data_IF_337015250247
#
_entry.id   IF_337015250247
#
_cell.length_a   1.000
_cell.length_b   1.000
_cell.length_c   1.000
_cell.angle_alpha   90.00
_cell.angle_beta   90.00
_cell.angle_gamma   90.00
#
_symmetry.space_group_name_H-M   'P 1'
#
loop_
_entity.id
_entity.type
_entity.pdbx_description
1 polymer ?
#
# COMPACT_ATOMS: atom_id res chain seq x y z
N UNK A 1 13.57 5.13 -0.13
CA UNK A 1 14.89 5.11 -0.96
C UNK A 1 16.00 4.10 -1.01
N UNK A 2 15.74 3.04 0.17
CA UNK A 2 16.63 2.10 0.23
C UNK A 2 17.36 1.05 -0.84
N UNK A 3 16.29 1.49 -2.07
CA UNK A 3 16.43 0.72 -3.29
C UNK A 3 17.32 1.39 -4.21
N UNK A 4 17.50 2.84 -3.89
CA UNK A 4 18.41 3.59 -5.03
C UNK A 4 19.51 3.98 -5.34
N UNK A 5 20.44 3.48 -6.31
CA UNK A 5 21.95 3.83 -6.63
C UNK A 5 22.51 4.78 -5.52
N UNK A 6 21.87 5.44 -5.54
CA UNK A 6 22.92 6.73 -5.03
C UNK A 6 22.11 7.30 -3.19
N UNK A 7 21.40 6.59 -2.83
CA UNK A 7 20.54 7.06 -1.41
C UNK A 7 21.02 8.06 -1.04
N UNK A 8 22.39 7.95 -0.51
CA UNK A 8 23.30 9.38 0.57
C UNK A 8 22.91 10.69 -0.46
N UNK A 9 22.76 10.63 -1.65
CA UNK A 9 22.75 11.56 -2.42
C UNK A 9 21.15 12.60 -2.17
N UNK A 10 20.26 12.18 -1.20
CA UNK A 10 18.66 12.53 -1.44
C UNK A 10 18.37 12.82 0.22
N UNK A 11 17.72 13.96 0.48
CA UNK A 11 17.64 13.91 1.63
C UNK A 11 15.67 13.75 1.39
N UNK A 12 15.12 13.29 2.55
CA UNK A 12 13.53 12.90 2.64
C UNK A 12 13.04 14.13 3.65
N UNK A 13 11.99 15.43 2.98
CA UNK A 13 11.54 16.24 3.80
C UNK A 13 10.16 15.99 3.93
N UNK A 14 9.80 16.37 5.26
CA UNK A 14 8.28 16.45 5.96
C UNK A 14 7.70 17.19 5.80
N UNK A 15 6.68 17.40 4.47
CA UNK A 15 5.64 18.56 4.49
C UNK A 15 4.89 18.81 5.68
N UNK A 16 4.00 19.42 5.23
CA UNK A 16 2.93 19.89 6.30
C UNK A 16 1.19 19.25 6.11
N UNK A 17 1.48 18.14 5.25
CA UNK A 17 0.41 17.34 4.71
C UNK A 17 0.45 16.32 5.45
N UNK A 18 -1.03 15.52 5.81
CA UNK A 18 -1.34 14.36 6.09
C UNK A 18 -1.70 13.20 5.46
N UNK A 19 -0.84 12.18 6.12
CA UNK A 19 -0.85 11.07 5.22
C UNK A 19 -2.13 10.74 4.39
N UNK A 20 -2.28 9.89 3.02
CA UNK A 20 -3.40 9.71 2.55
C UNK A 20 -3.19 8.17 2.45
N UNK A 21 -4.41 7.68 2.35
CA UNK A 21 -5.26 6.32 2.45
C UNK A 21 -4.45 5.86 0.63
N UNK A 22 -4.22 5.01 0.39
CA UNK A 22 -4.24 4.11 -0.90
C UNK A 22 -5.41 3.65 -1.35
N UNK A 23 -5.89 3.52 -2.55
CA UNK A 23 -7.18 2.40 -2.48
C UNK A 23 -7.23 2.26 -4.57
N UNK A 24 -8.11 1.25 -4.81
CA UNK A 24 -8.39 1.17 -5.93
C UNK A 24 -9.23 1.45 -6.64
N UNK A 25 -8.88 2.62 -7.53
CA UNK A 25 -10.35 3.48 -8.35
C UNK A 25 -10.78 2.77 -9.17
N UNK A 26 -12.52 2.51 -9.69
CA UNK A 26 -12.94 1.96 -10.23
C UNK A 26 -14.59 2.84 -10.37
N UNK A 27 -15.77 2.73 -11.50
CA UNK A 27 -16.46 2.91 -11.80
C UNK A 27 -17.71 2.74 -10.57
N UNK A 28 -18.74 4.21 -10.51
CA UNK A 28 -19.23 4.58 -9.71
C UNK A 28 -20.63 3.37 -9.23
N UNK A 29 -20.62 2.71 -10.71
CA UNK A 29 -21.74 1.77 -11.21
C UNK A 29 -21.10 0.22 -10.79
N UNK A 30 -20.00 0.12 -10.64
CA UNK A 30 -19.57 -1.43 -10.37
C UNK A 30 -19.80 -1.96 -9.26
N UNK A 31 -20.82 -2.01 -8.57
CA UNK A 31 -20.88 -2.59 -6.95
C UNK A 31 -20.33 -3.81 -6.90
N UNK A 32 -20.57 -4.59 -7.64
CA UNK A 32 -20.48 -6.01 -7.46
C UNK A 32 -18.76 -6.48 -7.60
N UNK A 33 -18.00 -5.58 -8.49
CA UNK A 33 -16.80 -5.55 -8.88
C UNK A 33 -16.19 -4.74 -7.30
N UNK A 34 -16.87 -3.88 -6.65
CA UNK A 34 -15.92 -3.15 -5.65
C UNK A 34 -16.17 -4.42 -4.62
N UNK A 35 -17.10 -4.65 -4.32
CA UNK A 35 -17.73 -6.07 -2.89
C UNK A 35 -16.77 -7.04 -3.41
N UNK A 36 -16.34 -7.50 -4.88
CA UNK A 36 -15.20 -8.55 -4.81
C UNK A 36 -13.77 -8.30 -4.33
N UNK A 37 -13.57 -7.11 -4.76
CA UNK A 37 -11.94 -6.43 -4.59
C UNK A 37 -11.76 -6.89 -2.76
N UNK A 38 -12.79 -5.92 -2.39
CA UNK A 38 -12.84 -5.46 -0.79
C UNK A 38 -12.71 -6.94 0.14
N UNK A 39 -13.54 -7.75 -0.72
CA UNK A 39 -12.94 -9.28 0.50
C UNK A 39 -12.41 -9.86 0.10
N UNK A 40 -11.54 -9.35 -1.41
CA UNK A 40 -10.48 -10.52 -2.00
C UNK A 40 -8.69 -9.66 -0.79
N UNK A 41 -8.89 -8.13 -0.60
CA UNK A 41 -8.38 -7.45 -0.22
C UNK A 41 -8.09 -7.79 1.49
N UNK A 42 -9.30 -8.33 2.09
CA UNK A 42 -9.82 -8.88 3.50
C UNK A 42 -8.89 -10.01 3.61
N UNK A 43 -9.18 -10.77 2.96
CA UNK A 43 -8.42 -11.91 2.80
C UNK A 43 -6.88 -11.88 2.74
N UNK A 44 -6.62 -11.25 1.77
CA UNK A 44 -5.32 -10.96 1.89
C UNK A 44 -4.43 -10.37 2.86
N UNK A 45 -5.03 -9.53 3.73
CA UNK A 45 -4.82 -8.98 5.01
C UNK A 45 -4.79 -10.14 5.86
N UNK A 46 -5.61 -10.89 6.19
CA UNK A 46 -6.00 -11.96 7.23
C UNK A 46 -5.44 -13.23 6.91
N UNK A 47 -4.62 -13.29 5.91
CA UNK A 47 -3.88 -14.34 5.64
C UNK A 47 -2.35 -13.88 5.36
N UNK A 48 -2.00 -12.68 5.86
CA UNK A 48 -0.39 -12.21 6.05
C UNK A 48 0.35 -11.79 4.87
N UNK A 49 -0.56 -11.88 3.72
CA UNK A 49 0.10 -11.73 2.01
C UNK A 49 0.20 -10.30 1.75
N UNK A 50 -0.62 -9.48 2.32
CA UNK A 50 -0.08 -7.86 2.22
C UNK A 50 1.61 -7.47 2.42
N UNK A 51 1.98 -8.34 4.00
CA UNK A 51 2.80 -7.94 4.27
C UNK A 51 3.86 -8.59 3.59
N UNK A 52 4.11 -9.59 3.15
CA UNK A 52 4.62 -10.46 2.28
C UNK A 52 5.02 -9.70 0.63
N UNK A 53 4.32 -9.13 0.22
CA UNK A 53 3.81 -8.23 -0.80
C UNK A 53 4.81 -7.02 -0.32
N UNK A 54 4.44 -6.49 0.93
CA UNK A 54 5.15 -5.49 0.70
C UNK A 54 6.88 -5.37 1.09
N UNK A 55 7.04 -6.22 2.01
CA UNK A 55 8.75 -6.43 2.34
C UNK A 55 8.85 -6.78 1.34
N UNK A 56 8.37 -7.55 -0.17
CA UNK A 56 8.86 -7.63 -0.99
C UNK A 56 9.36 -6.81 -2.13
N UNK A 57 8.41 -5.28 -1.99
CA UNK A 57 8.67 -4.27 -2.40
C UNK A 57 9.83 -3.14 -2.05
N UNK A 58 9.25 -2.98 -1.13
CA UNK A 58 9.30 -1.98 0.46
C UNK A 58 10.98 -2.54 0.89
N UNK A 59 11.03 -3.61 1.39
CA UNK A 59 11.64 -4.14 2.57
C UNK A 59 11.85 -4.29 4.00
N UNK A 60 10.46 -3.40 4.07
CA UNK A 60 9.48 -3.11 5.16
C UNK A 60 8.52 -3.46 4.93
N UNK A 61 7.29 -3.71 6.30
CA UNK A 61 6.43 -3.80 6.00
C UNK A 61 5.86 -2.61 6.78
N UNK A 62 5.59 -2.15 4.92
CA UNK A 62 4.46 -0.75 5.14
C UNK A 62 3.04 -0.72 5.01
N UNK A 63 2.61 -1.87 5.42
CA UNK A 63 0.99 -2.07 5.45
C UNK A 63 0.35 -1.38 6.72
N UNK A 64 0.09 -0.42 6.75
CA UNK A 64 -1.16 0.35 8.04
C UNK A 64 -1.98 -0.88 8.30
N UNK A 65 -1.63 -1.34 9.83
CA UNK A 65 -2.33 -2.09 10.32
C UNK A 65 -4.07 -1.56 10.19
N UNK A 66 -4.66 -2.08 9.73
CA UNK A 66 -6.28 -2.16 9.57
C UNK A 66 -7.26 -2.22 10.95
#
# INVERSE_FOLDING_TARGET
IDKQKNKDDYNIITGGFDPTDFAVGMRKSDKKLQTKVNDAFKTLYDEGKMQEISKKWFGDDEIAKQ
#
